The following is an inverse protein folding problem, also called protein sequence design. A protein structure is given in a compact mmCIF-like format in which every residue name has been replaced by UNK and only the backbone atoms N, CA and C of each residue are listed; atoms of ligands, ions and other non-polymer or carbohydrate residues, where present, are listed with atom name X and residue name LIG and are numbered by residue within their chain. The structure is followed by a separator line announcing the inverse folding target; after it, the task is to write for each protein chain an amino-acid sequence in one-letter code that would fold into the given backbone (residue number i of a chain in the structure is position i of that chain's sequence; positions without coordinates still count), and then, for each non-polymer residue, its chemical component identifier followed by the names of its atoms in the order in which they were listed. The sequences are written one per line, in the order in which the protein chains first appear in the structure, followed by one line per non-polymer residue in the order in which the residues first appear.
data_IF_672928272625
#
_entry.id   IF_672928272625
#
_cell.length_a   1.000
_cell.length_b   1.000
_cell.length_c   1.000
_cell.angle_alpha   90.00
_cell.angle_beta   90.00
_cell.angle_gamma   90.00
#
_symmetry.space_group_name_H-M   'P 1'
#
loop_
_entity.id
_entity.type
_entity.pdbx_description
1 polymer ?
#
# COMPACT_ATOMS: atom_id res chain seq x y z
N UNK A 1 -33.07 -5.10 -13.13
CA UNK A 1 -32.31 -4.38 -12.01
C UNK A 1 -30.93 -5.05 -12.23
N UNK A 2 -29.91 -4.71 -11.29
CA UNK A 2 -28.58 -5.03 -11.63
C UNK A 2 -28.34 -6.58 -11.10
N UNK A 3 -28.81 -6.89 -10.30
CA UNK A 3 -28.91 -8.20 -10.04
C UNK A 3 -29.52 -9.26 -11.39
N UNK A 4 -30.37 -9.34 -12.07
CA UNK A 4 -30.79 -9.56 -13.18
C UNK A 4 -29.64 -10.14 -14.84
N UNK A 5 -28.88 -8.90 -14.26
CA UNK A 5 -27.90 -8.66 -15.36
C UNK A 5 -26.61 -9.65 -14.86
N UNK A 6 -26.54 -9.85 -13.58
CA UNK A 6 -25.18 -10.25 -13.07
C UNK A 6 -25.66 -11.80 -12.99
N UNK A 7 -27.10 -12.19 -12.98
CA UNK A 7 -27.41 -13.66 -13.08
C UNK A 7 -27.29 -14.00 -14.64
N UNK A 8 -27.99 -13.23 -15.44
CA UNK A 8 -27.32 -13.72 -17.10
C UNK A 8 -26.03 -13.55 -17.47
N UNK A 9 -25.00 -12.41 -16.88
CA UNK A 9 -23.64 -12.90 -17.35
C UNK A 9 -22.87 -13.97 -16.64
N UNK A 10 -23.40 -14.34 -15.47
CA UNK A 10 -22.68 -15.36 -14.89
C UNK A 10 -22.70 -16.79 -15.75
N UNK A 11 -23.64 -16.68 -16.32
CA UNK A 11 -24.55 -18.20 -16.95
C UNK A 11 -23.84 -18.64 -18.12
N UNK A 12 -22.76 -17.29 -18.38
CA UNK A 12 -22.21 -17.14 -19.64
C UNK A 12 -20.73 -17.29 -19.48
N UNK A 13 -20.30 -17.36 -18.11
CA UNK A 13 -19.34 -17.79 -17.65
C UNK A 13 -18.43 -18.80 -17.94
N UNK A 14 -17.05 -19.30 -17.87
CA UNK A 14 -17.06 -20.82 -17.52
C UNK A 14 -16.88 -20.87 -15.83
N UNK A 15 -16.80 -21.98 -15.15
CA UNK A 15 -16.32 -21.95 -14.00
C UNK A 15 -15.46 -21.60 -13.57
N UNK A 16 -13.87 -21.64 -13.98
CA UNK A 16 -12.64 -21.41 -13.60
C UNK A 16 -12.91 -19.44 -13.35
N UNK A 17 -13.55 -18.82 -14.03
CA UNK A 17 -13.76 -17.39 -13.93
C UNK A 17 -15.05 -17.58 -13.07
N UNK A 18 -15.74 -18.16 -12.81
CA UNK A 18 -16.86 -17.90 -11.27
C UNK A 18 -15.94 -18.10 -9.87
N UNK A 19 -14.96 -18.49 -10.08
CA UNK A 19 -14.25 -18.56 -8.50
C UNK A 19 -13.96 -17.16 -8.55
N UNK A 20 -13.20 -16.27 -9.20
CA UNK A 20 -12.52 -15.14 -9.98
C UNK A 20 -13.90 -13.99 -9.04
N UNK A 21 -14.73 -14.35 -10.02
CA UNK A 21 -15.81 -13.28 -9.42
C UNK A 21 -16.22 -13.07 -7.57
N UNK A 22 -16.28 -14.64 -7.30
CA UNK A 22 -16.52 -14.71 -6.03
C UNK A 22 -15.90 -14.33 -5.03
N UNK A 23 -14.16 -14.40 -5.40
CA UNK A 23 -13.35 -13.69 -4.72
C UNK A 23 -13.24 -12.11 -4.52
N UNK A 24 -13.95 -11.80 -5.73
CA UNK A 24 -13.81 -9.72 -5.92
C UNK A 24 -15.10 -9.49 -5.41
N UNK A 25 -16.26 -10.20 -5.06
CA UNK A 25 -17.01 -10.14 -4.13
C UNK A 25 -17.16 -10.03 -2.51
N UNK A 26 -16.31 -10.64 -2.31
CA UNK A 26 -15.77 -10.98 -0.85
C UNK A 26 -14.99 -9.68 -0.83
N UNK A 27 -14.25 -9.49 -1.63
CA UNK A 27 -13.36 -8.17 -1.56
C UNK A 27 -13.49 -6.88 -1.39
N UNK A 28 -14.80 -6.92 -1.91
CA UNK A 28 -16.19 -5.64 -1.70
C UNK A 28 -16.59 -5.65 -0.65
N UNK A 29 -16.71 -6.90 -0.05
CA UNK A 29 -17.48 -6.78 1.04
C UNK A 29 -16.64 -6.68 2.09
N UNK A 30 -15.31 -6.90 1.69
CA UNK A 30 -14.62 -6.53 2.76
C UNK A 30 -13.88 -5.10 3.32
N UNK A 31 -13.89 -4.44 1.85
CA UNK A 31 -13.79 -2.96 1.53
C UNK A 31 -14.83 -2.24 2.17
N UNK A 32 -16.03 -2.61 1.96
CA UNK A 32 -17.01 -1.80 2.82
C UNK A 32 -16.98 -2.03 4.34
N UNK A 33 -17.02 -3.13 4.76
CA UNK A 33 -16.42 -3.43 6.39
C UNK A 33 -15.71 -2.63 6.71
N UNK A 34 -14.71 -2.56 6.24
CA UNK A 34 -13.46 -1.75 6.78
C UNK A 34 -13.59 0.10 6.37
N UNK A 35 -14.25 0.63 5.34
CA UNK A 35 -15.18 1.70 5.45
C UNK A 35 -16.30 1.80 6.35
N UNK A 36 -16.64 1.41 6.51
CA UNK A 36 -17.76 1.29 7.60
C UNK A 36 -17.47 1.56 9.26
N UNK A 37 -16.01 0.64 9.44
CA UNK A 37 -15.21 1.10 10.63
C UNK A 37 -14.51 1.80 10.65
N UNK A 38 -13.81 2.78 9.56
CA UNK A 38 -12.91 3.78 9.71
C UNK A 38 -13.26 4.45 8.47
N UNK A 39 -13.77 5.80 7.85
CA UNK A 39 -13.98 6.50 7.34
C UNK A 39 -12.85 7.09 6.84
N UNK A 40 -11.76 7.23 7.76
CA UNK A 40 -10.63 7.76 7.49
C UNK A 40 -9.85 7.15 6.67
N UNK A 41 -9.99 5.89 6.47
CA UNK A 41 -9.06 4.87 5.40
C UNK A 41 -9.01 4.87 4.26
N UNK A 42 -9.43 6.28 3.76
CA UNK A 42 -9.18 6.23 2.29
C UNK A 42 -8.37 6.95 2.03
N UNK A 43 -7.14 7.27 2.59
CA UNK A 43 -5.98 7.71 2.61
C UNK A 43 -5.25 7.02 3.28
N UNK A 44 -4.43 5.92 2.78
CA UNK A 44 -3.55 5.11 3.53
C UNK A 44 -2.26 6.27 4.25
N UNK A 45 -3.22 7.32 4.95
CA UNK A 45 -2.18 7.65 6.09
C UNK A 45 -1.13 6.67 6.52
N UNK A 46 -0.14 7.29 6.06
CA UNK A 46 1.28 6.26 6.38
C UNK A 46 1.45 5.61 7.81
N UNK A 47 0.52 5.13 8.28
CA UNK A 47 0.82 4.59 9.81
C UNK A 47 1.75 3.93 10.09
N UNK A 48 3.21 4.32 9.72
CA UNK A 48 4.30 3.89 10.20
C UNK A 48 4.49 5.41 10.89
N UNK A 49 4.71 4.86 12.14
CA UNK A 49 5.47 6.34 13.12
C UNK A 49 6.66 6.69 12.34
N UNK A 50 6.51 7.64 11.35
CA UNK A 50 7.53 8.41 10.99
C UNK A 50 8.78 8.87 12.27
N UNK A 51 9.82 8.59 12.11
CA UNK A 51 10.68 8.74 13.55
C UNK A 51 10.48 10.19 13.18
N UNK A 52 10.32 10.85 14.74
CA UNK A 52 10.22 12.46 14.90
C UNK A 52 11.64 13.08 14.85
N UNK A 53 11.83 13.91 13.96
CA UNK A 53 13.53 14.42 14.06
C UNK A 53 13.96 14.70 15.07
N UNK A 54 15.01 14.79 15.50
CA UNK A 54 15.61 15.49 16.44
C UNK A 54 15.33 14.56 18.02
N UNK A 55 14.87 13.06 17.96
CA UNK A 55 14.84 12.35 19.10
C UNK A 55 16.16 11.81 19.55
N UNK A 56 17.49 12.13 19.32
CA UNK A 56 18.58 11.70 19.62
C UNK A 56 18.93 13.37 20.22
N UNK A 57 18.78 13.42 21.10
CA UNK A 57 19.58 14.60 22.02
C UNK A 57 21.49 14.40 22.65
N UNK A 58 21.76 13.91 21.15
CA UNK A 58 23.24 13.35 21.56
C UNK A 58 24.08 14.46 20.24
N UNK A 59 25.44 14.99 20.40
CA UNK A 59 26.38 15.75 19.85
C UNK A 59 26.45 14.62 18.92
N UNK A 60 25.66 14.46 17.33
CA UNK A 60 26.98 13.93 16.48
C UNK A 60 28.08 14.36 16.02
N UNK A 61 28.67 13.23 16.22
CA UNK A 61 30.56 13.46 15.87
C UNK A 61 30.75 12.80 14.54
N UNK A 62 30.49 13.69 13.63
CA UNK A 62 30.93 13.09 12.06
C UNK A 62 31.90 13.18 11.61
N UNK A 63 33.02 11.92 10.78
CA UNK A 63 33.90 11.79 10.45
C UNK A 63 34.68 13.18 10.03
N UNK A 64 35.79 13.28 9.67
CA UNK A 64 36.44 14.44 9.07
C UNK A 64 36.94 14.64 7.54
N UNK A 65 36.22 13.17 7.27
CA UNK A 65 36.26 13.10 5.80
C UNK A 65 34.92 12.38 5.77
N UNK A 66 33.95 12.92 5.90
CA UNK A 66 32.53 12.48 5.49
C UNK A 66 32.09 13.03 4.38
N UNK A 67 32.04 14.61 4.13
CA UNK A 67 32.09 15.39 2.52
C UNK A 67 33.13 14.22 1.51
N UNK A 68 34.01 13.81 1.86
CA UNK A 68 34.87 13.32 0.72
C UNK A 68 34.45 12.47 -0.38
N UNK A 69 34.75 12.65 -1.25
CA UNK A 69 34.17 11.35 -2.04
C UNK A 69 34.70 10.29 -2.42
N UNK A 70 34.00 8.99 -2.08
CA UNK A 70 34.89 7.83 -1.71
C UNK A 70 35.16 7.50 -3.29
N UNK A 71 36.26 6.60 -2.72
CA UNK A 71 37.05 5.68 -4.40
C UNK A 71 37.00 5.21 -5.19
N UNK A 72 35.30 4.65 -5.35
CA UNK A 72 34.51 4.08 -6.18
C UNK A 72 33.63 5.29 -6.55
N UNK A 73 33.63 6.50 -6.70
CA UNK A 73 33.04 6.99 -6.90
C UNK A 73 33.79 8.64 -7.47
N UNK A 74 35.00 8.04 -7.20
CA UNK A 74 36.16 9.47 -8.12
C UNK A 74 35.98 9.46 -9.73
N UNK A 75 35.75 7.93 -10.47
CA UNK A 75 35.75 8.00 -11.74
C UNK A 75 34.12 8.47 -12.43
N UNK A 76 33.36 8.60 -11.55
CA UNK A 76 32.31 9.22 -12.23
C UNK A 76 31.93 10.76 -12.08
N UNK A 77 32.93 11.21 -11.27
CA UNK A 77 33.12 13.33 -11.34
C UNK A 77 34.07 13.23 -12.38
#
# INVERSE_FOLDING_TARGET
MAYELLEKELKDLPESSIVDVIEYIQFLKFKLQKTESNPDALFPERKHPERKLGVLNSKFVMADDFDETPDCFRGYM
#
